data_IF_826062717212
#
_entry.id   IF_826062717212
#
_cell.length_a   1.000
_cell.length_b   1.000
_cell.length_c   1.000
_cell.angle_alpha   90.00
_cell.angle_beta   90.00
_cell.angle_gamma   90.00
#
_symmetry.space_group_name_H-M   'P 1'
#
loop_
_entity.id
_entity.type
_entity.pdbx_description
1 polymer ?
#
# COMPACT_ATOMS: atom_id res chain seq x y z
N UNK A 1 17.10 4.28 -24.60
CA UNK A 1 16.46 3.18 -23.59
C UNK A 1 15.27 3.66 -22.79
N UNK A 2 14.08 3.29 -23.06
CA UNK A 2 13.35 3.91 -21.64
C UNK A 2 13.65 2.70 -20.33
N UNK A 3 13.58 3.89 -19.23
CA UNK A 3 13.73 2.93 -18.22
C UNK A 3 12.24 1.52 -17.91
N UNK A 4 12.43 0.54 -17.56
CA UNK A 4 10.91 -0.30 -16.96
C UNK A 4 10.20 0.82 -16.49
N UNK A 5 8.88 0.45 -16.56
CA UNK A 5 8.18 1.29 -15.77
C UNK A 5 7.85 0.38 -14.35
N UNK A 6 7.73 1.59 -13.76
CA UNK A 6 7.66 1.11 -12.15
C UNK A 6 6.62 0.45 -11.69
N UNK A 7 7.10 -0.98 -10.83
CA UNK A 7 5.56 -1.76 -10.07
C UNK A 7 4.96 -1.13 -9.46
N UNK A 8 3.60 -1.08 -9.34
CA UNK A 8 2.92 -0.02 -8.37
C UNK A 8 1.67 -0.88 -7.78
N UNK A 9 1.80 -0.08 -7.02
CA UNK A 9 1.06 -1.05 -5.34
C UNK A 9 0.35 -0.08 -4.55
N UNK A 10 -0.79 -0.07 -4.46
CA UNK A 10 -2.23 0.27 -3.75
C UNK A 10 -2.50 0.04 -2.42
N UNK A 11 -2.28 0.71 -1.59
CA UNK A 11 -2.95 0.42 -0.12
C UNK A 11 -4.21 0.95 -0.11
N UNK A 12 -5.34 0.16 0.34
CA UNK A 12 -6.78 0.67 0.30
C UNK A 12 -7.06 -0.10 1.86
N UNK A 13 -7.64 0.93 2.22
CA UNK A 13 -8.80 1.75 3.65
C UNK A 13 -10.10 1.91 3.29
N UNK A 14 -10.88 2.04 4.62
CA UNK A 14 -12.06 3.03 4.62
C UNK A 14 -11.72 3.94 4.04
N UNK A 15 -11.42 5.06 4.89
CA UNK A 15 -11.60 6.63 4.90
C UNK A 15 -10.37 7.77 4.28
N UNK A 16 -9.53 6.42 3.84
CA UNK A 16 -7.86 6.85 3.68
C UNK A 16 -7.41 7.85 4.07
N UNK A 17 -7.52 7.82 5.17
CA UNK A 17 -6.39 9.35 6.31
C UNK A 17 -5.97 8.52 7.19
N UNK A 18 -5.82 7.06 7.42
CA UNK A 18 -5.09 6.95 8.95
C UNK A 18 -4.51 5.34 8.44
N UNK A 19 -4.77 4.02 7.93
CA UNK A 19 -4.04 2.84 7.86
C UNK A 19 -3.61 3.25 6.71
N UNK A 20 -4.66 3.36 5.59
CA UNK A 20 -3.60 3.24 3.79
C UNK A 20 -2.59 4.50 3.76
N UNK A 21 -2.98 5.64 4.01
CA UNK A 21 -1.47 6.58 3.68
C UNK A 21 -0.68 6.12 5.00
N UNK A 22 -0.67 5.60 6.05
CA UNK A 22 0.59 5.18 6.90
C UNK A 22 1.42 3.88 6.49
N UNK A 23 0.81 2.93 5.21
CA UNK A 23 1.13 1.73 4.72
C UNK A 23 1.92 2.65 3.29
N UNK A 24 1.32 3.78 2.86
CA UNK A 24 1.94 3.99 1.57
C UNK A 24 3.22 4.91 2.00
N UNK A 25 3.30 5.33 2.87
CA UNK A 25 4.44 6.61 3.52
C UNK A 25 5.41 5.31 4.01
N UNK A 26 5.40 4.57 4.74
CA UNK A 26 6.47 3.56 5.12
C UNK A 26 6.86 2.71 4.27
N UNK A 27 5.76 2.31 2.85
CA UNK A 27 6.47 1.61 2.09
C UNK A 27 7.25 2.26 1.01
N UNK A 28 7.10 3.74 0.63
CA UNK A 28 8.15 4.43 0.32
C UNK A 28 9.12 4.97 0.65
N UNK A 29 9.27 4.97 1.49
CA UNK A 29 10.63 5.15 2.84
C UNK A 29 11.49 4.46 2.80
N UNK A 30 10.99 3.02 2.49
CA UNK A 30 11.89 1.43 2.63
C UNK A 30 12.04 1.09 1.19
N UNK A 31 11.55 1.66 0.34
CA UNK A 31 11.75 1.29 -1.29
C UNK A 31 12.96 2.46 -1.47
N UNK A 32 12.61 3.71 -1.17
CA UNK A 32 13.91 4.88 -1.12
C UNK A 32 15.32 4.64 -0.62
N UNK A 33 15.20 3.75 0.71
CA UNK A 33 16.14 3.53 1.53
C UNK A 33 17.02 2.42 1.15
N UNK A 34 16.37 1.41 0.16
CA UNK A 34 16.56 0.44 -0.44
C UNK A 34 17.30 0.37 -1.93
N UNK A 35 17.24 1.50 -2.25
CA UNK A 35 17.62 2.46 -3.92
C UNK A 35 16.94 1.79 -4.71
N UNK A 36 15.77 1.80 -4.88
CA UNK A 36 14.76 1.32 -5.35
C UNK A 36 13.12 2.36 -5.67
N UNK A 37 13.01 3.20 -5.51
CA UNK A 37 12.58 4.28 -5.33
C UNK A 37 11.94 4.48 -6.60
N UNK A 38 12.53 4.25 -7.70
CA UNK A 38 12.38 4.14 -9.23
C UNK A 38 11.87 3.17 -9.66
N UNK A 39 11.44 2.12 -8.86
CA UNK A 39 11.22 0.59 -9.80
C UNK A 39 10.10 0.47 -8.94
N UNK A 40 9.69 0.63 -8.09
CA UNK A 40 8.04 0.84 -7.20
C UNK A 40 7.48 1.94 -6.84
N UNK A 41 6.41 2.26 -6.98
CA UNK A 41 5.62 3.47 -6.52
C UNK A 41 4.98 2.69 -5.85
N UNK A 42 4.21 3.26 -4.28
CA UNK A 42 3.10 3.39 -3.36
C UNK A 42 2.18 4.29 -3.77
N UNK A 43 1.04 3.85 -3.69
CA UNK A 43 -0.05 4.48 -3.43
C UNK A 43 -1.03 4.10 -3.04
N UNK A 44 -2.24 4.75 -1.87
CA UNK A 44 -3.17 4.47 -1.31
C UNK A 44 -4.96 5.15 -1.76
N UNK A 45 -5.85 4.69 -0.97
CA UNK A 45 -7.07 5.27 -1.45
C UNK A 45 -7.99 4.61 -0.74
N UNK A 46 -9.52 5.30 -0.63
CA UNK A 46 -10.17 4.40 0.53
C UNK A 46 -11.08 3.88 -0.22
N UNK A 47 -12.11 2.58 0.44
CA UNK A 47 -13.47 2.08 -0.24
C UNK A 47 -14.35 3.79 -0.07
N UNK A 48 -14.47 4.04 0.46
CA UNK A 48 -15.65 5.14 0.87
C UNK A 48 -14.88 6.80 0.23
N UNK A 49 -16.01 7.72 0.49
CA UNK A 49 -15.59 9.07 -0.41
C UNK A 49 -15.86 10.00 0.51
N UNK A 50 -15.78 9.51 2.07
CA UNK A 50 -16.07 11.05 3.16
C UNK A 50 -15.16 11.72 3.10
N UNK A 51 -13.80 11.77 3.02
CA UNK A 51 -12.60 12.32 3.21
C UNK A 51 -12.10 12.84 1.99
N UNK A 52 -12.53 12.97 0.50
CA UNK A 52 -11.95 13.31 -0.44
C UNK A 52 -11.25 14.72 -0.37
N UNK A 53 -9.93 14.62 -1.15
CA UNK A 53 -9.14 15.99 -0.87
C UNK A 53 -8.11 16.13 0.64
N UNK A 54 -8.79 15.72 1.64
CA UNK A 54 -8.49 15.76 2.87
C UNK A 54 -7.34 15.26 3.19
N UNK A 55 -6.54 15.95 3.90
CA UNK A 55 -5.26 15.54 4.40
C UNK A 55 -5.10 14.12 5.02
N UNK A 56 -4.39 13.10 5.75
CA UNK A 56 -4.12 12.18 6.57
C UNK A 56 -4.64 12.98 8.19
N UNK A 57 -5.10 11.92 8.66
CA UNK A 57 -5.48 12.30 10.09
C UNK A 57 -4.53 12.76 11.22
N UNK A 58 -4.65 14.09 11.69
CA UNK A 58 -3.66 14.59 12.50
C UNK A 58 -2.53 13.42 13.59
N UNK A 59 -3.17 12.91 13.62
CA UNK A 59 -2.76 12.09 14.82
C UNK A 59 -2.16 10.58 14.03
N UNK A 60 -2.63 10.13 12.85
CA UNK A 60 -1.68 9.55 11.59
C UNK A 60 -0.29 10.36 11.39
N UNK A 61 -0.54 11.93 10.81
CA UNK A 61 0.74 12.26 10.79
C UNK A 61 1.72 12.63 12.03
N UNK A 62 1.42 12.95 13.33
CA UNK A 62 1.92 12.74 14.59
C UNK A 62 2.68 11.33 14.57
N UNK A 63 2.15 9.90 14.51
CA UNK A 63 2.78 8.73 14.56
C UNK A 63 3.69 8.84 13.37
N UNK A 64 3.72 8.82 12.63
CA UNK A 64 4.50 8.67 11.15
C UNK A 64 5.59 9.99 11.84
N UNK A 65 5.42 11.02 11.81
CA UNK A 65 6.47 12.09 12.13
C UNK A 65 7.79 11.47 13.23
N UNK A 66 6.50 10.88 14.78
CA UNK A 66 7.63 10.17 15.74
C UNK A 66 8.50 9.43 15.60
N UNK A 67 8.13 8.64 13.83
CA UNK A 67 9.04 7.94 13.58
C UNK A 67 10.23 8.35 12.19
N UNK A 68 9.89 9.25 12.01
CA UNK A 68 11.01 9.89 10.89
C UNK A 68 9.93 10.01 9.79
N UNK A 69 8.81 9.72 9.94
CA UNK A 69 8.22 9.59 8.29
C UNK A 69 7.26 11.03 7.84
N UNK A 70 7.30 11.13 6.81
CA UNK A 70 6.85 12.09 6.67
C UNK A 70 5.32 12.04 5.44
N UNK A 71 4.17 12.18 6.31
CA UNK A 71 3.03 12.09 5.67
C UNK A 71 2.15 13.24 4.91
N UNK A 72 2.76 14.56 5.51
CA UNK A 72 2.34 15.66 4.81
C UNK A 72 1.70 15.79 3.84
N UNK A 73 2.20 15.14 2.52
CA UNK A 73 1.78 15.42 1.01
C UNK A 73 0.70 14.45 1.01
N UNK A 74 0.26 13.56 1.81
CA UNK A 74 -0.76 12.46 1.46
C UNK A 74 -2.23 13.92 1.52
N UNK A 75 -3.12 13.19 0.07
CA UNK A 75 -4.35 13.70 0.34
C UNK A 75 -5.65 12.22 0.03
N UNK A 76 -6.43 12.34 0.65
CA UNK A 76 -7.14 11.24 0.65
C UNK A 76 -8.29 11.30 -0.95
N UNK A 77 -8.78 9.45 -0.99
CA UNK A 77 -9.20 9.75 -2.35
C UNK A 77 -9.62 8.03 -2.69
N UNK A 78 -10.75 8.12 -3.32
CA UNK A 78 -11.62 7.24 -3.44
C UNK A 78 -10.72 5.75 -4.50
N UNK A 79 -10.93 4.75 -4.31
CA UNK A 79 -10.56 3.69 -4.84
C UNK A 79 -11.65 3.50 -5.91
N UNK A 80 -11.16 3.36 -7.51
CA UNK A 80 -12.45 3.12 -8.63
C UNK A 80 -11.81 2.26 -9.58
N UNK A 81 -12.69 1.90 -10.25
CA UNK A 81 -12.43 0.76 -11.28
C UNK A 81 -10.97 0.79 -12.22
N UNK A 82 -10.61 2.32 -12.33
CA UNK A 82 -9.17 2.62 -12.73
C UNK A 82 -8.33 2.42 -12.15
N UNK A 83 -8.29 2.31 -10.59
CA UNK A 83 -7.38 1.64 -9.60
C UNK A 83 -6.84 0.34 -10.03
N UNK A 84 -7.29 -0.31 -10.21
CA UNK A 84 -7.03 -1.96 -10.90
C UNK A 84 -6.29 -1.79 -11.91
N UNK A 85 -6.16 -0.95 -12.83
CA UNK A 85 -5.51 -1.25 -14.32
C UNK A 85 -4.58 -0.11 -13.87
N UNK A 86 -4.26 0.71 -13.39
CA UNK A 86 -3.27 1.75 -13.10
C UNK A 86 -2.06 0.77 -11.97
N UNK A 87 -2.76 -0.25 -11.26
CA UNK A 87 -1.70 -0.85 -10.40
C UNK A 87 -1.80 -2.12 -10.40
N UNK A 88 -0.30 -2.90 -10.01
CA UNK A 88 -0.09 -4.23 -11.02
C UNK A 88 -0.36 -5.23 -9.09
N UNK A 89 -0.47 -4.49 -7.59
CA UNK A 89 -0.94 -5.33 -6.63
C UNK A 89 -1.98 -4.15 -5.88
N UNK A 90 -2.75 -4.56 -5.60
CA UNK A 90 -3.81 -4.09 -4.32
C UNK A 90 -4.02 -4.37 -3.14
N UNK A 91 -3.43 -3.92 -1.95
CA UNK A 91 -3.14 -4.38 -0.90
C UNK A 91 -4.71 -3.74 0.20
N UNK A 92 -5.31 -4.69 0.49
CA UNK A 92 -6.36 -4.34 1.73
C UNK A 92 -5.74 -4.20 3.29
N UNK A 93 -6.32 -3.26 4.06
CA UNK A 93 -6.11 -3.30 5.46
C UNK A 93 -6.29 -4.26 6.14
N UNK A 94 -7.95 -4.81 5.78
CA UNK A 94 -8.57 -5.69 6.58
C UNK A 94 -9.19 -6.56 5.35
N UNK A 95 -10.09 -7.51 5.88
CA UNK A 95 -10.76 -8.63 5.05
C UNK A 95 -12.20 -8.04 4.99
N UNK A 96 -12.91 -6.70 5.33
CA UNK A 96 -13.56 -6.10 4.80
C UNK A 96 -13.22 -5.06 3.30
N UNK A 97 -12.21 -4.64 3.49
CA UNK A 97 -11.44 -4.09 2.04
C UNK A 97 -11.00 -5.36 1.25
N UNK A 98 -10.52 -6.41 1.59
CA UNK A 98 -10.34 -7.62 0.59
C UNK A 98 -11.68 -7.94 0.11
N UNK A 99 -12.64 -8.00 0.72
CA UNK A 99 -14.15 -8.51 0.04
C UNK A 99 -14.60 -7.56 -0.57
N UNK A 100 -14.72 -6.02 -0.39
CA UNK A 100 -15.47 -5.04 -1.45
C UNK A 100 -14.29 -5.33 -2.79
N UNK A 101 -12.94 -4.80 -2.28
CA UNK A 101 -11.97 -4.92 -3.83
C UNK A 101 -12.46 -5.91 -4.30
N UNK A 102 -12.71 -7.27 -3.99
CA UNK A 102 -12.62 -8.73 -4.82
C UNK A 102 -14.02 -8.49 -5.24
N UNK A 103 -15.12 -7.69 -4.89
CA UNK A 103 -16.46 -8.02 -5.45
C UNK A 103 -16.40 -7.03 -6.80
N UNK A 104 -15.36 -5.61 -6.38
CA UNK A 104 -15.33 -4.45 -7.26
C UNK A 104 -14.25 -5.39 -9.01
N UNK A 105 -13.94 -6.21 -8.75
CA UNK A 105 -12.77 -6.49 -9.71
C UNK A 105 -13.80 -6.97 -10.89
N UNK A 106 -13.27 -6.49 -11.89
CA UNK A 106 -14.23 -7.09 -13.25
C UNK A 106 -14.01 -8.59 -13.57
N UNK A 107 -12.51 -8.73 -13.77
CA UNK A 107 -12.17 -10.41 -13.88
C UNK A 107 -11.30 -10.62 -13.12
N UNK A 108 -10.68 -12.31 -13.37
CA UNK A 108 -9.77 -13.11 -12.29
C UNK A 108 -8.27 -12.32 -12.57
N UNK A 109 -7.84 -11.65 -13.52
CA UNK A 109 -6.70 -10.80 -13.52
C UNK A 109 -6.92 -9.42 -11.84
N UNK A 110 -7.93 -9.15 -12.35
CA UNK A 110 -8.11 -7.91 -10.76
C UNK A 110 -7.99 -8.74 -9.72
N UNK A 111 -9.05 -9.63 -9.59
CA UNK A 111 -9.28 -9.80 -8.46
C UNK A 111 -8.27 -10.49 -8.09
N UNK A 112 -7.33 -11.63 -8.73
CA UNK A 112 -5.79 -11.77 -8.06
C UNK A 112 -4.90 -10.71 -8.44
N UNK A 113 -5.58 -9.38 -8.03
CA UNK A 113 -4.30 -8.82 -7.46
C UNK A 113 -4.42 -7.94 -6.68
N UNK A 114 -5.44 -8.53 -5.89
CA UNK A 114 -5.84 -8.35 -3.99
C UNK A 114 -5.15 -8.88 -3.24
N UNK A 115 -4.63 -8.58 -2.00
CA UNK A 115 -4.06 -9.10 -1.23
C UNK A 115 -4.71 -8.80 -0.05
N UNK A 116 -3.78 -9.40 1.49
CA UNK A 116 -4.36 -8.83 2.48
C UNK A 116 -2.54 -8.15 3.25
N UNK A 117 -2.07 -7.02 3.82
CA UNK A 117 -1.57 -6.92 3.92
C UNK A 117 -0.77 -7.45 5.24
N UNK A 118 -1.15 -7.77 6.04
CA UNK A 118 -1.07 -8.35 7.17
C UNK A 118 -0.94 -9.97 7.37
N UNK A 119 -1.01 -10.72 5.54
CA UNK A 119 -0.67 -12.43 5.05
C UNK A 119 0.52 -11.99 4.95
N UNK A 120 1.71 -10.58 5.16
CA UNK A 120 3.03 -10.96 4.62
C UNK A 120 3.97 -10.23 6.21
N UNK A 121 2.94 -10.63 7.51
CA UNK A 121 3.69 -10.42 8.26
C UNK A 121 3.44 -12.21 9.34
N UNK A 122 4.57 -13.20 8.87
CA UNK A 122 4.62 -14.05 9.95
C UNK A 122 4.57 -14.25 11.11
N UNK A 123 4.79 -13.53 11.73
CA UNK A 123 4.49 -13.53 13.17
C UNK A 123 2.50 -12.86 13.97
N UNK A 124 1.94 -12.72 12.96
CA UNK A 124 1.16 -12.35 13.53
C UNK A 124 -0.11 -13.38 12.82
N UNK A 125 -1.24 -14.06 13.41
CA UNK A 125 -2.63 -14.92 12.60
C UNK A 125 -3.51 -13.64 12.84
N UNK A 126 -3.63 -12.29 13.07
CA UNK A 126 -4.82 -11.94 12.84
C UNK A 126 -4.33 -11.14 11.03
N UNK A 127 -5.43 -10.71 10.16
CA UNK A 127 -6.05 -10.93 9.21
C UNK A 127 -6.22 -9.11 8.99
N UNK A 128 -6.54 -8.62 9.87
CA UNK A 128 -6.79 -7.08 10.02
C UNK A 128 -6.35 -6.29 10.94
N UNK A 129 -5.46 -5.30 10.29
CA UNK A 129 -5.15 -3.67 10.78
C UNK A 129 -6.40 -3.24 11.54
N UNK A 130 -6.29 -3.06 12.45
CA UNK A 130 -7.52 -2.65 13.47
C UNK A 130 -7.52 -0.88 12.93
N UNK A 131 -8.79 -0.52 12.71
CA UNK A 131 -9.07 0.83 12.74
C UNK A 131 -8.82 2.05 13.77
N UNK A 132 -8.10 2.80 14.00
CA UNK A 132 -7.47 3.04 15.57
C UNK A 132 -8.17 5.01 15.34
N UNK A 133 -9.40 5.17 14.20
CA UNK A 133 -10.54 6.58 14.08
C UNK A 133 -10.56 6.96 15.60
N UNK A 134 -11.10 5.85 16.40
CA UNK A 134 -12.22 5.78 17.59
C UNK A 134 -11.71 5.74 18.90
N UNK A 135 -9.97 5.75 18.68
CA UNK A 135 -8.65 5.26 19.62
C UNK A 135 -8.11 6.18 20.22
N UNK A 136 -7.43 6.44 20.69
CA UNK A 136 -6.39 7.12 21.35
C UNK A 136 -5.15 7.78 20.47
N UNK A 137 -3.90 8.01 21.01
CA UNK A 137 -2.62 8.06 20.46
C UNK A 137 -2.07 6.96 20.13
N UNK A 138 -2.32 6.38 21.40
CA UNK A 138 -1.38 5.11 21.53
C UNK A 138 -1.80 3.75 20.66
N UNK A 139 -3.27 3.66 19.98
CA UNK A 139 -3.83 2.56 18.86
C UNK A 139 -2.78 3.06 17.60
N UNK A 140 -2.59 4.35 17.25
CA UNK A 140 -2.18 4.99 16.31
C UNK A 140 -0.76 4.80 15.86
N UNK A 141 0.06 4.57 17.14
CA UNK A 141 1.43 4.07 17.22
C UNK A 141 1.46 2.44 17.25
N UNK A 142 0.10 1.83 17.74
CA UNK A 142 0.42 0.20 17.36
C UNK A 142 0.05 -0.55 16.38
N UNK A 143 -0.73 0.26 15.59
CA UNK A 143 -1.30 0.32 14.10
C UNK A 143 0.20 0.40 13.20
N UNK A 144 0.96 1.98 13.56
CA UNK A 144 1.64 1.91 12.20
C UNK A 144 2.73 1.04 13.05
N UNK A 145 3.20 0.54 13.94
CA UNK A 145 4.10 -0.64 14.21
C UNK A 145 3.53 -2.29 13.35
N UNK A 146 2.22 -2.60 13.32
CA UNK A 146 1.80 -3.74 12.50
C UNK A 146 1.85 -3.41 11.03
N UNK A 147 2.00 -2.16 10.31
CA UNK A 147 2.06 -1.73 9.07
C UNK A 147 3.34 -1.63 8.83
N UNK A 148 4.18 -1.40 9.47
CA UNK A 148 5.68 -1.52 9.48
C UNK A 148 6.36 -2.93 9.24
N UNK A 149 5.62 -3.36 10.23
CA UNK A 149 6.34 -5.39 10.11
C UNK A 149 5.70 -5.73 9.00
N UNK A 150 4.58 -5.31 8.27
CA UNK A 150 3.92 -6.36 7.22
C UNK A 150 4.51 -5.58 6.21
N UNK A 151 5.13 -4.58 6.30
CA UNK A 151 5.18 -3.54 4.90
C UNK A 151 6.57 -4.31 4.30
N UNK A 152 7.38 -4.26 5.71
CA UNK A 152 8.76 -4.78 5.29
C UNK A 152 8.72 -6.28 4.82
N UNK A 153 8.10 -7.16 5.37
CA UNK A 153 7.67 -8.49 4.51
C UNK A 153 7.06 -8.46 3.23
N UNK A 154 6.18 -7.72 3.04
CA UNK A 154 5.73 -7.15 1.53
C UNK A 154 7.08 -6.84 0.94
N UNK A 155 7.84 -5.91 0.72
CA UNK A 155 9.30 -5.47 0.21
C UNK A 155 9.93 -6.44 -0.12
N UNK A 156 10.37 -7.39 1.12
CA UNK A 156 10.98 -8.36 0.92
C UNK A 156 10.56 -9.55 -0.20
N UNK A 157 9.50 -9.78 -0.45
CA UNK A 157 9.00 -10.89 -1.37
C UNK A 157 8.90 -9.70 -3.00
N UNK A 158 8.77 -8.75 -2.73
CA UNK A 158 9.26 -7.64 -4.34
C UNK A 158 10.69 -7.63 -4.64
N UNK A 159 10.96 -7.61 -3.56
CA UNK A 159 12.29 -7.08 -3.72
C UNK A 159 13.60 -7.85 -4.73
N UNK A 160 13.21 -8.90 -5.12
CA UNK A 160 14.27 -9.93 -5.76
C UNK A 160 13.65 -9.36 -7.57
N UNK A 161 12.79 -9.48 -7.49
CA UNK A 161 11.94 -8.96 -8.81
C UNK A 161 12.42 -7.61 -8.96
N UNK A 162 12.04 -6.29 -8.83
CA UNK A 162 12.53 -5.43 -8.45
C UNK A 162 14.35 -5.28 -9.03
N UNK A 163 14.88 -6.10 -8.55
CA UNK A 163 16.69 -6.15 -8.13
C UNK A 163 16.92 -6.74 -10.11
N UNK A 164 16.07 -7.30 -10.34
CA UNK A 164 16.49 -7.64 -11.94
C UNK A 164 16.70 -6.85 -12.93
N UNK A 165 17.29 -6.37 -13.96
CA UNK A 165 17.12 -6.20 -14.90
C UNK A 165 15.94 -6.31 -15.53
N UNK A 166 15.47 -5.62 -16.39
CA UNK A 166 14.09 -5.83 -17.26
C UNK A 166 14.69 -6.49 -18.20
N UNK A 167 14.04 -7.47 -18.00
CA UNK A 167 13.82 -8.70 -19.55
C UNK A 167 14.23 -8.51 -20.61
N UNK A 168 14.89 -8.16 -21.44
CA UNK A 168 15.07 -7.83 -22.72
C UNK A 168 14.34 -8.83 -23.56
N UNK A 169 12.90 -8.63 -24.36
CA UNK A 169 12.32 -9.53 -25.23
C UNK A 169 13.43 -9.56 -25.87
N UNK A 170 13.16 -11.26 -25.73
CA UNK A 170 14.56 -12.06 -26.80
C UNK A 170 13.79 -11.55 -28.23
N UNK A 171 14.59 -10.93 -28.75
CA UNK A 171 14.75 -10.67 -30.37
C UNK A 171 14.88 -12.09 -30.66
N UNK A 172 13.52 -12.53 -31.39
CA UNK A 172 13.88 -13.83 -32.24
C UNK A 172 14.13 -13.25 -33.67
N UNK A 173 15.71 -13.67 -33.74
CA UNK A 173 16.36 -13.81 -35.08
C UNK A 173 16.00 -14.44 -36.11
N UNK A 174 15.71 -13.90 -37.71
CA UNK A 174 15.12 -14.65 -38.45
C UNK A 174 15.23 -16.19 -38.58
#
# INVERSE_FOLDING_TARGET
MTDPEPFRVIFVCTGNICRSPMAEVVFRDLADRQGLGSRIVSSSAGTGDWHLGERADHRTLAALERRGYDGSRHRARQFTAASFRENDLVVALDRTHERNLREWAHDEDEEGKVTLLLSFDPSTETTDVPDPYYAGPDMFDAVLGMIETSTRGLFRQLEPALRQPARRPALEGP
#
